data_IF_850749772188
#
_entry.id   IF_850749772188
#
_cell.length_a   1.000
_cell.length_b   1.000
_cell.length_c   1.000
_cell.angle_alpha   90.00
_cell.angle_beta   90.00
_cell.angle_gamma   90.00
#
_symmetry.space_group_name_H-M   'P 1'
#
loop_
_entity.id
_entity.type
_entity.pdbx_description
1 polymer ?
#
# COMPACT_ATOMS: atom_id res chain seq x y z
N UNK A 1 -42.16 39.71 40.32
CA UNK A 1 -40.68 39.40 41.08
C UNK A 1 -40.01 39.37 40.17
N UNK A 2 -38.82 39.76 40.08
CA UNK A 2 -37.49 39.02 38.90
C UNK A 2 -36.48 38.75 39.99
N UNK A 3 -36.29 37.49 39.96
CA UNK A 3 -35.24 37.15 40.97
C UNK A 3 -34.14 36.68 39.84
N UNK A 4 -33.07 38.03 40.21
CA UNK A 4 -31.74 38.33 39.64
C UNK A 4 -30.54 37.03 40.49
N UNK A 5 -30.40 36.38 39.50
CA UNK A 5 -29.18 35.35 39.91
C UNK A 5 -27.89 36.25 39.79
N UNK A 6 -27.13 36.51 40.70
CA UNK A 6 -25.84 37.32 40.70
C UNK A 6 -24.29 35.55 41.05
N UNK A 7 -23.62 36.13 40.46
CA UNK A 7 -22.43 35.21 40.99
C UNK A 7 -22.11 35.16 42.27
N UNK A 8 -21.78 34.36 42.61
CA UNK A 8 -21.21 34.33 44.04
C UNK A 8 -20.01 34.94 44.12
N UNK A 9 -19.54 35.70 44.84
CA UNK A 9 -18.31 36.79 45.13
C UNK A 9 -17.41 35.90 45.09
N UNK A 10 -17.45 35.03 45.94
CA UNK A 10 -16.10 33.86 46.67
C UNK A 10 -15.99 32.81 45.62
N UNK A 11 -17.00 32.15 45.03
CA UNK A 11 -16.83 31.32 44.45
C UNK A 11 -16.57 31.14 42.71
N UNK A 12 -17.20 32.48 42.46
CA UNK A 12 -17.76 33.03 40.77
C UNK A 12 -18.38 31.98 40.12
N UNK A 13 -19.01 30.93 40.86
CA UNK A 13 -20.26 30.25 39.75
C UNK A 13 -19.54 28.73 40.10
N UNK A 14 -18.73 28.19 40.58
CA UNK A 14 -17.58 27.13 40.84
C UNK A 14 -18.39 26.11 41.96
N UNK A 15 -18.85 27.07 42.57
CA UNK A 15 -19.92 26.07 43.94
C UNK A 15 -18.95 25.39 44.87
N UNK A 16 -17.31 25.78 44.47
CA UNK A 16 -16.11 25.40 45.31
C UNK A 16 -15.28 26.51 45.84
N UNK A 17 -14.98 26.06 47.21
CA UNK A 17 -13.63 27.23 47.58
C UNK A 17 -12.72 26.01 47.86
N UNK A 18 -11.28 26.80 47.19
CA UNK A 18 -10.06 26.25 47.66
C UNK A 18 -9.70 27.47 48.95
N UNK A 19 -9.54 27.15 50.38
CA UNK A 19 -8.99 27.54 51.09
C UNK A 19 -7.03 27.54 50.78
N UNK A 20 -6.50 26.35 50.40
CA UNK A 20 -5.37 26.17 50.34
C UNK A 20 -5.10 25.81 48.80
N UNK A 21 -4.63 26.39 47.70
CA UNK A 21 -4.27 26.26 46.46
C UNK A 21 -3.04 24.87 46.44
N UNK A 22 -3.21 24.07 46.03
CA UNK A 22 -2.09 23.55 45.06
C UNK A 22 -1.27 23.95 44.89
N UNK A 23 0.35 23.94 45.38
CA UNK A 23 1.19 24.68 44.62
C UNK A 23 1.71 24.13 43.20
N UNK A 24 1.41 22.96 42.62
CA UNK A 24 1.71 22.32 41.44
C UNK A 24 0.60 23.10 40.01
N UNK A 25 -0.63 22.63 40.94
CA UNK A 25 -2.12 22.87 40.18
C UNK A 25 -2.93 23.97 40.02
N UNK A 26 -2.44 25.23 41.43
CA UNK A 26 -2.74 26.48 42.06
C UNK A 26 -4.55 26.10 42.00
N UNK A 27 -5.39 25.26 42.70
CA UNK A 27 -6.38 25.04 42.50
C UNK A 27 -6.96 24.60 41.40
N UNK A 28 -6.31 24.50 40.28
CA UNK A 28 -7.32 23.69 38.93
C UNK A 28 -7.46 22.13 39.17
N UNK A 29 -7.06 21.78 40.24
CA UNK A 29 -7.47 20.08 40.21
C UNK A 29 -6.56 18.80 39.34
N UNK A 30 -5.93 19.63 38.36
CA UNK A 30 -4.99 19.07 37.53
C UNK A 30 -3.64 19.50 36.71
N UNK A 31 -2.49 18.86 36.35
CA UNK A 31 -1.66 19.23 35.94
C UNK A 31 -1.55 18.74 34.67
N UNK A 32 -0.63 19.34 33.35
CA UNK A 32 -0.36 18.78 32.58
C UNK A 32 1.26 17.91 32.56
N UNK A 33 1.02 16.67 32.14
CA UNK A 33 2.45 16.54 31.87
C UNK A 33 2.84 15.83 30.88
N UNK A 34 3.29 15.95 30.46
CA UNK A 34 4.12 15.12 29.08
C UNK A 34 4.27 13.79 28.83
N UNK A 35 4.17 12.65 28.52
CA UNK A 35 3.88 11.39 28.47
C UNK A 35 4.44 10.79 27.18
N UNK A 36 5.87 9.92 26.97
CA UNK A 36 5.91 9.11 25.86
C UNK A 36 5.48 7.69 26.00
N UNK A 37 4.39 7.81 24.60
CA UNK A 37 3.54 6.40 24.88
C UNK A 37 4.29 5.54 23.70
N UNK A 38 4.52 4.50 23.89
CA UNK A 38 5.55 3.37 22.82
C UNK A 38 3.56 2.54 22.41
N UNK A 39 3.77 2.20 21.18
CA UNK A 39 2.68 1.96 20.32
C UNK A 39 3.30 0.96 19.54
N UNK A 40 2.39 -0.39 19.94
CA UNK A 40 2.84 -1.43 19.00
C UNK A 40 1.56 -1.58 17.86
N UNK A 41 2.01 -1.17 16.48
CA UNK A 41 1.60 -1.33 15.09
C UNK A 41 1.03 -2.61 14.89
N UNK A 42 0.22 -3.60 14.39
CA UNK A 42 0.25 -4.22 13.96
C UNK A 42 0.71 -4.63 12.79
N UNK A 43 1.28 -5.48 12.32
CA UNK A 43 1.59 -5.92 10.81
C UNK A 43 0.03 -6.13 10.04
N UNK A 44 0.21 -5.63 9.05
CA UNK A 44 -1.37 -5.50 8.39
C UNK A 44 -2.04 -4.95 7.99
N UNK A 45 -1.96 -3.62 9.39
CA UNK A 45 -2.90 -2.60 9.68
C UNK A 45 -3.28 -1.93 8.00
N UNK A 46 -4.24 -1.55 7.92
CA UNK A 46 -4.72 -0.84 6.87
C UNK A 46 -4.50 0.81 7.09
N UNK A 47 -4.99 1.46 5.52
CA UNK A 47 -5.09 2.90 6.08
C UNK A 47 -6.35 3.47 6.75
N UNK A 48 -6.62 4.09 7.41
CA UNK A 48 -7.77 4.95 8.42
C UNK A 48 -8.12 3.81 8.96
N UNK A 49 -7.50 2.95 9.81
CA UNK A 49 -7.64 2.04 10.61
C UNK A 49 -7.12 2.66 12.03
N UNK A 50 -7.88 2.76 13.53
CA UNK A 50 -7.70 3.28 14.08
C UNK A 50 -7.11 2.01 15.61
N UNK A 51 -6.35 2.46 16.20
CA UNK A 51 -5.54 1.44 17.04
C UNK A 51 -6.54 2.13 18.57
N UNK A 52 -6.54 1.60 19.56
CA UNK A 52 -6.96 1.94 20.78
C UNK A 52 -6.12 1.71 22.31
N UNK A 53 -5.53 2.82 22.58
CA UNK A 53 -4.99 2.30 23.72
C UNK A 53 -5.56 2.65 25.11
N UNK A 54 -5.96 1.56 25.90
CA UNK A 54 -6.84 1.74 26.74
C UNK A 54 -6.42 2.35 27.70
N UNK A 55 -7.01 3.77 28.24
CA UNK A 55 -6.21 4.20 29.85
C UNK A 55 -5.22 5.01 29.40
N UNK A 56 -4.90 5.32 28.03
CA UNK A 56 -3.86 6.14 28.25
C UNK A 56 -4.66 8.12 27.53
N UNK A 57 -5.85 7.81 27.41
CA UNK A 57 -6.21 8.99 27.03
C UNK A 57 -6.58 10.54 27.90
N UNK A 58 -6.22 10.11 28.98
CA UNK A 58 -6.49 10.91 29.78
C UNK A 58 -6.70 10.78 31.45
N UNK A 59 -7.86 11.74 32.26
CA UNK A 59 -8.38 10.93 33.43
C UNK A 59 -9.79 10.50 32.47
N UNK A 60 -9.23 9.12 33.01
CA UNK A 60 -10.27 7.66 32.02
C UNK A 60 -11.01 8.06 31.32
N UNK A 61 -10.24 8.01 30.01
CA UNK A 61 -10.08 8.11 28.69
C UNK A 61 -9.22 7.51 28.20
N UNK A 62 -9.82 7.04 26.68
CA UNK A 62 -8.87 5.89 25.63
C UNK A 62 -8.33 6.97 24.72
N UNK A 63 -7.00 6.82 24.63
CA UNK A 63 -6.68 7.17 23.37
C UNK A 63 -7.11 6.49 22.33
N UNK A 64 -7.30 7.27 21.25
CA UNK A 64 -7.65 6.90 19.54
C UNK A 64 -6.37 7.41 18.77
N UNK A 65 -5.73 6.46 18.53
CA UNK A 65 -4.81 6.54 17.59
C UNK A 65 -4.78 6.09 15.89
N UNK A 66 -5.16 7.35 15.19
CA UNK A 66 -5.56 7.19 13.44
C UNK A 66 -4.24 6.73 13.05
N UNK A 67 -4.37 5.40 12.10
CA UNK A 67 -3.10 5.16 10.97
C UNK A 67 -3.02 5.72 10.13
N UNK A 68 -2.31 5.98 9.64
CA UNK A 68 -2.25 7.13 7.85
C UNK A 68 -1.08 5.90 7.16
N UNK A 69 -1.46 5.14 5.82
CA UNK A 69 -0.04 4.53 5.59
C UNK A 69 -0.15 5.38 3.93
N UNK A 70 1.40 6.19 3.98
CA UNK A 70 2.09 6.25 3.10
C UNK A 70 1.56 5.72 1.72
N UNK A 71 1.04 5.70 0.31
CA UNK A 71 1.45 4.76 -0.69
C UNK A 71 2.85 4.48 -1.15
N UNK A 72 3.20 3.07 -1.01
CA UNK A 72 4.78 2.96 -1.97
C UNK A 72 5.04 3.20 -3.30
N UNK A 73 5.68 3.25 -3.62
CA UNK A 73 6.51 3.67 -4.91
C UNK A 73 5.92 2.45 -5.93
N UNK A 74 6.19 1.44 -5.30
CA UNK A 74 5.75 0.26 -6.11
C UNK A 74 4.89 -0.96 -6.43
N UNK A 75 4.24 -0.22 -5.12
CA UNK A 75 3.32 -1.76 -4.34
C UNK A 75 1.81 -1.17 -4.29
N UNK A 76 1.01 -1.50 -5.17
CA UNK A 76 0.10 -0.95 -5.01
C UNK A 76 -1.34 -1.67 -3.88
N UNK A 77 -1.89 -1.54 -2.76
CA UNK A 77 -2.55 -2.12 -2.02
C UNK A 77 -3.41 -2.70 -2.50
N UNK A 78 -4.48 -3.85 -1.68
CA UNK A 78 -5.84 -4.18 -2.35
C UNK A 78 -6.13 -5.02 -1.21
N UNK A 79 -6.66 -4.62 -0.10
CA UNK A 79 -7.17 -5.37 0.78
C UNK A 79 -5.95 -6.29 1.63
N UNK A 80 -5.57 -7.50 1.53
CA UNK A 80 -4.25 -8.06 1.74
C UNK A 80 -3.41 -8.90 0.60
N UNK A 81 -4.37 -8.21 -0.90
CA UNK A 81 -3.20 -8.15 -2.22
C UNK A 81 -2.46 -7.10 -2.52
N UNK A 82 -1.14 -7.18 -2.70
CA UNK A 82 -0.04 -6.67 -3.55
C UNK A 82 -0.20 -6.66 -4.96
N UNK A 83 -0.13 -5.54 -5.44
CA UNK A 83 0.32 -5.68 -6.96
C UNK A 83 1.40 -4.59 -7.10
N UNK A 84 2.04 -5.08 -8.25
CA UNK A 84 3.27 -4.18 -9.18
C UNK A 84 3.16 -4.95 -10.26
N UNK A 85 3.66 -3.47 -10.81
CA UNK A 85 4.22 -4.13 -12.62
C UNK A 85 5.97 -4.22 -12.77
N UNK A 86 6.19 -5.45 -13.33
CA UNK A 86 7.65 -5.70 -13.67
C UNK A 86 8.01 -5.35 -14.89
N UNK A 87 8.88 -4.23 -15.18
CA UNK A 87 8.99 -4.48 -16.99
C UNK A 87 10.39 -5.74 -17.02
N UNK A 88 10.15 -6.22 -17.97
CA UNK A 88 10.47 -7.51 -18.88
C UNK A 88 10.91 -7.23 -20.00
N UNK A 89 12.24 -7.54 -20.02
CA UNK A 89 12.72 -7.32 -22.01
C UNK A 89 12.42 -8.38 -22.53
N UNK A 90 12.07 -7.72 -24.14
CA UNK A 90 11.18 -8.44 -25.28
C UNK A 90 11.76 -10.10 -25.19
N UNK A 91 13.10 -9.96 -24.98
CA UNK A 91 13.61 -11.56 -25.13
C UNK A 91 13.23 -12.25 -24.14
N UNK A 92 12.75 -12.09 -22.36
CA UNK A 92 13.03 -12.83 -21.57
C UNK A 92 11.82 -13.01 -21.84
N UNK A 93 10.78 -12.12 -22.24
CA UNK A 93 9.45 -12.15 -22.73
C UNK A 93 9.14 -13.27 -23.86
N UNK A 94 10.04 -13.40 -24.64
CA UNK A 94 9.99 -13.74 -25.84
C UNK A 94 10.37 -15.61 -25.19
N UNK A 95 11.16 -15.38 -25.02
CA UNK A 95 12.20 -17.03 -24.56
C UNK A 95 11.62 -17.85 -23.63
N UNK A 96 11.47 -17.10 -22.47
CA UNK A 96 11.18 -17.59 -20.74
C UNK A 96 12.34 -16.79 -20.35
N UNK A 97 11.99 -17.12 -18.83
CA UNK A 97 12.98 -16.09 -18.11
C UNK A 97 13.20 -16.49 -16.89
N UNK A 98 13.88 -16.66 -15.92
CA UNK A 98 13.81 -16.49 -14.66
C UNK A 98 14.26 -14.88 -14.01
N UNK A 99 13.02 -14.25 -13.60
CA UNK A 99 13.36 -13.00 -13.20
C UNK A 99 13.45 -12.74 -11.70
N UNK A 100 13.91 -11.36 -11.41
CA UNK A 100 13.74 -11.10 -9.45
C UNK A 100 12.20 -10.22 -9.44
N UNK A 101 11.77 -10.80 -8.65
CA UNK A 101 10.34 -10.08 -8.20
C UNK A 101 10.77 -9.63 -6.98
N UNK A 102 9.95 -8.35 -6.89
CA UNK A 102 10.49 -7.42 -5.19
C UNK A 102 9.26 -8.05 -4.53
N UNK A 103 9.44 -8.19 -3.57
CA UNK A 103 7.98 -8.58 -1.81
C UNK A 103 8.10 -8.10 -1.17
N UNK A 104 7.79 -7.69 -0.22
CA UNK A 104 7.17 -7.15 1.37
C UNK A 104 8.66 -7.66 1.86
N UNK A 105 9.22 -8.85 1.81
CA UNK A 105 9.73 -9.92 2.45
C UNK A 105 11.72 -9.51 1.66
N UNK A 106 11.79 -8.97 0.79
CA UNK A 106 12.75 -9.42 -0.11
C UNK A 106 12.68 -9.96 -1.13
N UNK A 107 13.21 -10.07 -2.63
CA UNK A 107 13.24 -10.48 -3.61
C UNK A 107 13.16 -12.06 -3.93
N UNK A 108 12.10 -12.27 -4.80
CA UNK A 108 12.13 -13.73 -4.97
C UNK A 108 12.94 -14.12 -6.59
N UNK A 109 13.07 -15.06 -6.77
CA UNK A 109 13.26 -15.70 -8.60
C UNK A 109 11.49 -16.13 -8.57
N UNK A 110 10.94 -16.11 -9.96
CA UNK A 110 10.36 -16.42 -10.42
C UNK A 110 10.43 -17.09 -12.26
N UNK A 111 9.97 -18.08 -12.73
CA UNK A 111 9.83 -17.95 -14.01
C UNK A 111 8.96 -17.84 -14.79
N UNK A 112 8.66 -17.09 -15.60
CA UNK A 112 8.60 -16.67 -16.51
C UNK A 112 8.29 -17.81 -17.83
N UNK A 113 6.95 -17.84 -18.65
CA UNK A 113 6.80 -18.84 -19.54
C UNK A 113 7.10 -18.30 -20.73
N UNK A 114 7.81 -18.77 -21.75
CA UNK A 114 8.13 -18.28 -23.27
C UNK A 114 6.91 -18.05 -23.86
N UNK A 115 6.97 -16.82 -24.38
CA UNK A 115 5.92 -15.75 -25.36
C UNK A 115 4.72 -15.09 -23.78
N UNK A 116 5.16 -15.17 -22.88
CA UNK A 116 4.41 -13.92 -22.31
C UNK A 116 4.64 -12.95 -22.69
N UNK A 117 3.16 -12.44 -22.62
CA UNK A 117 2.72 -10.62 -23.00
C UNK A 117 2.78 -9.65 -22.26
N UNK A 118 2.51 -8.40 -22.53
CA UNK A 118 2.16 -7.36 -22.17
C UNK A 118 1.07 -7.55 -21.27
N UNK A 119 1.05 -7.33 -20.16
CA UNK A 119 -0.43 -7.28 -19.15
C UNK A 119 -0.86 -8.56 -18.68
N UNK A 120 0.20 -9.29 -19.12
CA UNK A 120 0.12 -10.73 -17.84
C UNK A 120 0.38 -10.50 -16.91
N UNK A 121 -0.92 -11.16 -16.18
CA UNK A 121 -0.53 -10.91 -14.81
C UNK A 121 -0.09 -12.47 -14.23
N UNK A 122 0.71 -12.17 -13.09
CA UNK A 122 1.02 -13.49 -12.27
C UNK A 122 1.23 -13.40 -10.78
N UNK A 123 0.35 -14.87 -9.92
CA UNK A 123 0.07 -14.76 -8.41
C UNK A 123 1.59 -15.63 -8.20
N UNK A 124 1.90 -14.71 -7.07
CA UNK A 124 2.93 -15.40 -6.06
C UNK A 124 2.10 -15.65 -4.39
N UNK A 125 1.58 -17.02 -4.21
CA UNK A 125 1.22 -17.15 -2.91
C UNK A 125 1.73 -16.38 -1.58
N UNK A 126 0.96 -16.13 -0.66
CA UNK A 126 1.25 -16.08 0.53
C UNK A 126 2.29 -14.64 0.59
N UNK A 127 2.46 -14.28 -0.28
CA UNK A 127 3.49 -13.01 -0.50
C UNK A 127 2.62 -11.15 -0.16
N UNK A 128 1.75 -11.54 -0.19
CA UNK A 128 0.84 -10.53 0.22
C UNK A 128 0.99 -9.62 1.90
N UNK A 129 0.32 -9.23 1.97
CA UNK A 129 -0.10 -8.52 3.22
C UNK A 129 -0.57 -9.57 3.93
N UNK A 130 -0.04 -9.60 5.67
CA UNK A 130 -0.22 -10.44 6.51
C UNK A 130 -1.68 -9.96 7.13
N UNK A 131 -2.91 -10.83 7.61
CA UNK A 131 -4.19 -10.42 8.31
C UNK A 131 -3.72 -10.16 9.47
N UNK A 132 -4.39 -8.53 10.05
CA UNK A 132 -4.12 -7.94 11.14
C UNK A 132 -4.49 -9.16 12.14
N UNK A 133 -6.00 -9.86 12.35
CA UNK A 133 -6.01 -10.90 13.79
C UNK A 133 -5.21 -12.42 13.34
N UNK A 134 -4.79 -12.87 11.93
CA UNK A 134 -4.42 -14.04 11.98
C UNK A 134 -2.95 -13.43 11.09
N UNK A 135 -1.62 -13.37 11.55
CA UNK A 135 -0.96 -13.33 11.19
C UNK A 135 -0.38 -14.38 9.93
N UNK A 136 -0.34 -15.64 10.10
CA UNK A 136 -0.09 -16.81 9.38
C UNK A 136 -0.78 -16.97 7.92
N UNK A 137 -2.44 -16.02 8.07
CA UNK A 137 -2.89 -15.89 6.74
C UNK A 137 -2.50 -14.81 6.26
N UNK A 138 -2.09 -14.87 4.68
CA UNK A 138 -1.80 -13.62 3.93
C UNK A 138 -1.98 -14.11 2.63
N UNK A 139 -2.52 -12.64 2.28
CA UNK A 139 -2.77 -12.43 0.99
C UNK A 139 -1.53 -12.94 0.04
N UNK A 140 -1.95 -12.10 -1.28
CA UNK A 140 -1.00 -13.11 -2.60
C UNK A 140 -0.36 -11.77 -3.18
N UNK A 141 0.99 -12.07 -3.56
CA UNK A 141 1.18 -10.92 -4.85
C UNK A 141 0.76 -10.60 -6.06
N UNK A 142 0.26 -10.03 -6.78
CA UNK A 142 -0.16 -10.53 -7.74
C UNK A 142 0.86 -9.31 -9.07
N UNK A 143 1.65 -9.52 -9.64
CA UNK A 143 2.75 -9.02 -10.33
C UNK A 143 1.79 -8.85 -11.79
N UNK A 144 2.13 -8.13 -12.88
CA UNK A 144 1.95 -7.67 -14.24
C UNK A 144 3.27 -7.26 -15.10
N UNK A 145 3.41 -8.64 -16.11
CA UNK A 145 4.38 -8.32 -16.75
C UNK A 145 4.08 -7.47 -17.51
N UNK A 146 5.33 -6.33 -17.72
CA UNK A 146 5.27 -5.21 -18.50
C UNK A 146 6.26 -5.68 -19.68
N UNK A 147 6.27 -5.72 -20.72
CA UNK A 147 7.11 -6.01 -21.88
C UNK A 147 7.69 -4.51 -22.50
N UNK A 148 9.11 -4.35 -22.21
CA UNK A 148 10.19 -3.11 -22.75
C UNK A 148 10.37 -3.41 -23.93
N UNK A 149 9.95 -3.02 -24.82
CA UNK A 149 11.47 -2.79 -26.04
C UNK A 149 11.73 -1.74 -26.02
N UNK A 150 13.76 -2.42 -26.41
CA UNK A 150 15.04 -2.11 -26.62
C UNK A 150 14.44 -0.94 -27.07
N UNK A 151 15.19 0.24 -26.40
CA UNK A 151 15.71 1.53 -27.20
C UNK A 151 16.98 2.14 -27.37
N UNK A 152 17.78 2.90 -28.63
CA UNK A 152 18.98 3.30 -28.46
C UNK A 152 19.55 2.43 -29.28
N UNK A 153 19.06 1.67 -29.81
CA UNK A 153 19.76 0.25 -30.25
C UNK A 153 20.84 0.61 -31.47
N UNK A 154 21.91 0.10 -31.09
CA UNK A 154 22.92 0.62 -31.97
C UNK A 154 22.84 0.17 -33.94
N UNK A 155 23.47 -0.08 -34.68
CA UNK A 155 23.44 -0.65 -36.49
C UNK A 155 23.52 -2.21 -36.22
N UNK A 156 24.20 -2.50 -35.43
CA UNK A 156 24.30 -4.31 -35.22
C UNK A 156 23.13 -4.81 -34.89
N UNK A 157 22.58 -4.25 -33.70
CA UNK A 157 21.37 -4.68 -33.16
C UNK A 157 20.10 -4.42 -33.90
N UNK A 158 20.33 -3.48 -34.47
CA UNK A 158 19.18 -2.87 -35.21
C UNK A 158 18.79 -3.89 -36.59
N UNK A 159 20.59 -4.30 -37.21
CA UNK A 159 20.49 -5.54 -38.01
C UNK A 159 20.12 -6.45 -37.60
N UNK A 160 20.28 -7.19 -36.47
CA UNK A 160 20.49 -8.40 -36.10
C UNK A 160 18.37 -8.61 -35.98
N UNK A 161 17.71 -7.19 -35.41
CA UNK A 161 16.45 -7.28 -35.41
C UNK A 161 15.42 -6.94 -36.34
N UNK A 162 16.19 -6.91 -37.45
CA UNK A 162 15.95 -6.92 -39.00
C UNK A 162 15.62 -8.43 -38.94
N UNK A 163 16.81 -9.04 -38.96
CA UNK A 163 16.81 -10.09 -39.05
C UNK A 163 15.60 -11.21 -38.95
N UNK A 164 15.54 -11.15 -37.41
CA UNK A 164 14.91 -11.41 -36.71
C UNK A 164 13.78 -11.69 -37.16
N UNK A 165 12.82 -10.16 -37.63
CA UNK A 165 11.93 -10.09 -38.06
C UNK A 165 11.42 -10.55 -39.57
N UNK A 166 12.29 -10.39 -40.48
CA UNK A 166 12.16 -11.35 -41.51
C UNK A 166 11.79 -12.65 -41.35
N UNK A 167 12.43 -13.70 -40.24
CA UNK A 167 12.08 -14.91 -39.93
C UNK A 167 10.87 -15.01 -39.04
N UNK A 168 10.11 -14.19 -38.90
CA UNK A 168 8.51 -14.00 -38.08
C UNK A 168 7.90 -14.39 -39.58
N UNK A 169 6.97 -15.18 -39.12
CA UNK A 169 5.36 -15.44 -40.00
C UNK A 169 4.20 -15.05 -39.52
N UNK A 170 3.17 -15.24 -40.05
CA UNK A 170 1.74 -14.35 -39.46
C UNK A 170 1.60 -15.77 -38.29
N UNK A 171 2.24 -16.86 -37.84
CA UNK A 171 1.96 -17.87 -36.86
C UNK A 171 2.28 -17.15 -35.50
N UNK A 172 3.68 -16.66 -35.74
CA UNK A 172 4.30 -15.93 -34.66
C UNK A 172 3.06 -14.87 -34.10
N UNK A 173 2.52 -14.18 -34.93
CA UNK A 173 1.57 -12.87 -34.63
C UNK A 173 -0.02 -13.17 -34.27
N UNK A 174 0.19 -13.74 -33.60
CA UNK A 174 -1.95 -14.41 -33.65
C UNK A 174 -2.95 -13.18 -33.02
N UNK A 175 -2.30 -12.28 -32.42
CA UNK A 175 -3.33 -11.08 -31.94
C UNK A 175 -3.59 -10.34 -32.79
N UNK A 176 -2.25 -9.71 -33.83
CA UNK A 176 -2.84 -9.08 -35.07
C UNK A 176 -3.73 -9.77 -35.97
N UNK A 177 -2.99 -10.96 -36.26
CA UNK A 177 -3.75 -12.02 -37.82
C UNK A 177 -5.61 -11.51 -37.27
N UNK A 178 -5.61 -12.22 -35.70
CA UNK A 178 -7.20 -11.64 -35.37
C UNK A 178 -7.60 -10.47 -35.47
N UNK A 179 -6.73 -9.20 -34.76
CA UNK A 179 -7.55 -8.12 -35.50
C UNK A 179 -7.33 -7.84 -36.56
N UNK A 180 -6.72 -7.94 -37.48
CA UNK A 180 -7.16 -7.26 -39.38
C UNK A 180 -8.05 -8.61 -39.80
N UNK A 181 -8.56 -9.56 -39.36
CA UNK A 181 -9.47 -10.86 -39.85
C UNK A 181 -10.77 -10.44 -39.41
N UNK A 182 -10.88 -9.46 -37.98
CA UNK A 182 -12.30 -8.89 -37.89
C UNK A 182 -12.34 -7.67 -38.48
N UNK A 183 -11.55 -7.16 -39.34
CA UNK A 183 -11.66 -5.80 -39.95
C UNK A 183 -12.20 -6.23 -41.10
N UNK A 184 -11.55 -7.24 -41.29
CA UNK A 184 -11.92 -7.73 -42.74
C UNK A 184 -13.81 -8.34 -43.31
N UNK A 185 -14.10 -9.15 -41.87
CA UNK A 185 -15.50 -9.18 -41.77
C UNK A 185 -16.14 -8.59 -41.48
N UNK A 186 -15.73 -6.99 -41.59
CA UNK A 186 -17.12 -6.21 -41.40
C UNK A 186 -16.96 -5.39 -42.70
N UNK A 187 -16.42 -6.05 -43.88
CA UNK A 187 -16.54 -5.12 -45.34
C UNK A 187 -17.55 -6.25 -46.03
#
# INVERSE_FOLDING_TARGET
>A
MFQSTAPCDNCHGTGKLIKSPCRNCSGKGYIRISKKLEVSIPAGIDNGQRIANRGAGGPNGDLLILVSVRPHEIFTRDGMNIYCDIPVTFSEAALGATIKVPTLEGDITYDIPAGTQTGTAFTVRGKGVPNINNPRNRGDLIFTAVVETPQNMNSEQKELMRKLAESFGEKNYQKQKRFFDRIKKKK
#
